data_IF_260752518901
#
_entry.id   IF_260752518901
#
_cell.length_a   1.000
_cell.length_b   1.000
_cell.length_c   1.000
_cell.angle_alpha   90.00
_cell.angle_beta   90.00
_cell.angle_gamma   90.00
#
_symmetry.space_group_name_H-M   'P 1'
#
loop_
_entity.id
_entity.type
_entity.pdbx_description
1 polymer ?
#
# COMPACT_ATOMS: atom_id res chain seq x y z
N UNK A 1 22.98 -22.93 2.81
CA UNK A 1 22.47 -23.76 3.77
C UNK A 1 20.78 -23.85 3.30
N UNK A 2 20.67 -25.40 3.84
CA UNK A 2 19.04 -25.60 3.69
C UNK A 2 18.67 -26.29 5.62
N UNK A 3 18.07 -25.15 6.41
CA UNK A 3 17.97 -25.32 7.71
C UNK A 3 17.06 -25.78 7.74
N UNK A 4 16.55 -27.29 8.59
CA UNK A 4 15.48 -27.67 9.06
C UNK A 4 14.53 -26.60 10.19
N UNK A 5 13.74 -27.34 11.28
CA UNK A 5 13.01 -26.48 11.72
C UNK A 5 13.57 -25.72 13.14
N UNK A 6 14.84 -26.41 13.25
CA UNK A 6 15.65 -25.73 14.58
C UNK A 6 16.73 -24.71 13.51
N UNK A 7 16.30 -23.70 12.70
CA UNK A 7 17.01 -22.88 11.60
C UNK A 7 17.67 -21.72 12.68
N UNK A 8 16.88 -21.14 13.54
CA UNK A 8 17.37 -20.04 14.48
C UNK A 8 18.76 -19.71 14.91
N UNK A 9 19.32 -20.70 15.71
CA UNK A 9 20.95 -20.63 15.82
C UNK A 9 21.57 -20.26 14.75
N UNK A 10 21.59 -21.32 13.70
CA UNK A 10 22.22 -20.90 12.50
C UNK A 10 22.06 -19.49 12.03
N UNK A 11 20.69 -19.04 11.74
CA UNK A 11 20.53 -17.83 11.45
C UNK A 11 21.43 -16.48 12.35
N UNK A 12 20.90 -16.14 13.54
CA UNK A 12 21.47 -15.84 14.60
C UNK A 12 22.94 -15.61 14.57
N UNK A 13 23.78 -16.30 14.17
CA UNK A 13 25.07 -16.75 13.88
C UNK A 13 26.02 -15.68 12.52
N UNK A 14 24.78 -15.43 11.89
CA UNK A 14 24.97 -14.79 10.59
C UNK A 14 24.34 -13.33 10.95
N UNK A 15 23.41 -13.40 11.58
CA UNK A 15 22.73 -11.84 11.51
C UNK A 15 22.40 -11.80 12.83
N UNK A 16 22.81 -10.72 13.60
CA UNK A 16 22.84 -9.66 14.68
C UNK A 16 20.97 -9.89 14.91
N UNK A 17 20.94 -10.22 16.17
CA UNK A 17 19.66 -10.53 16.24
C UNK A 17 18.53 -8.96 16.53
N UNK A 18 19.08 -8.00 16.74
CA UNK A 18 18.78 -6.69 16.13
C UNK A 18 18.12 -6.32 14.98
N UNK A 19 18.80 -7.05 13.61
CA UNK A 19 18.76 -6.92 12.86
C UNK A 19 17.43 -7.88 11.90
N UNK A 20 17.25 -9.23 12.88
CA UNK A 20 16.45 -10.03 12.19
C UNK A 20 15.12 -9.91 12.77
N UNK A 21 13.96 -9.98 12.09
CA UNK A 21 12.68 -10.10 12.63
C UNK A 21 12.08 -10.68 13.73
N UNK A 22 11.29 -10.57 14.56
CA UNK A 22 10.98 -11.29 15.96
C UNK A 22 10.28 -12.62 15.64
N UNK A 23 9.74 -12.78 14.47
CA UNK A 23 8.82 -13.92 13.63
C UNK A 23 10.13 -14.74 13.50
N UNK A 24 11.83 -14.66 13.15
CA UNK A 24 12.78 -15.79 13.07
C UNK A 24 13.56 -16.00 13.77
N UNK A 25 13.28 -15.33 14.83
CA UNK A 25 14.25 -15.44 16.54
C UNK A 25 14.36 -14.32 16.62
N UNK A 26 14.99 -12.85 16.02
CA UNK A 26 15.60 -11.62 16.07
C UNK A 26 14.27 -10.71 16.89
N UNK A 27 14.99 -9.66 17.08
CA UNK A 27 14.21 -8.64 17.45
C UNK A 27 13.36 -7.68 17.14
N UNK A 28 14.02 -7.46 15.84
CA UNK A 28 13.70 -6.07 14.97
C UNK A 28 11.71 -5.70 14.98
N UNK A 29 11.82 -5.40 15.22
CA UNK A 29 10.02 -4.63 15.17
C UNK A 29 10.07 -3.14 13.74
N UNK A 30 9.59 -3.38 13.25
CA UNK A 30 8.97 -2.05 12.20
C UNK A 30 7.93 -1.62 12.50
N UNK A 31 7.50 -0.15 12.33
CA UNK A 31 6.52 0.19 12.26
C UNK A 31 5.49 -0.07 11.09
N UNK A 32 4.13 -0.42 10.98
CA UNK A 32 3.58 -1.45 9.66
C UNK A 32 4.06 -2.97 9.63
N UNK A 33 4.87 -3.37 10.68
CA UNK A 33 5.66 -4.72 10.32
C UNK A 33 6.91 -4.81 9.55
N UNK A 34 7.73 -5.48 9.52
CA UNK A 34 8.99 -5.93 8.64
C UNK A 34 8.42 -6.13 7.29
N UNK A 35 7.59 -7.44 6.90
CA UNK A 35 7.35 -7.30 5.83
C UNK A 35 7.15 -5.83 5.00
N UNK A 36 6.76 -4.87 5.26
CA UNK A 36 6.11 -3.62 5.00
C UNK A 36 7.10 -2.39 5.09
N UNK A 37 8.56 -2.84 5.83
CA UNK A 37 9.03 -1.97 5.93
C UNK A 37 10.78 -1.81 4.62
N UNK A 38 10.54 -0.93 4.74
CA UNK A 38 12.46 -0.80 3.64
C UNK A 38 13.22 -0.10 4.78
N UNK A 39 13.36 -0.99 5.39
CA UNK A 39 14.03 -0.56 6.62
C UNK A 39 15.93 -0.80 6.46
N UNK A 40 16.95 0.08 5.77
CA UNK A 40 18.13 -0.59 6.19
C UNK A 40 19.24 1.32 5.93
N UNK A 41 20.50 0.34 5.78
CA UNK A 41 21.58 1.51 5.61
C UNK A 41 21.90 2.30 4.14
N UNK A 42 20.60 2.11 3.18
CA UNK A 42 20.62 2.83 2.12
C UNK A 42 19.44 4.26 2.52
N UNK A 43 18.48 4.19 3.40
CA UNK A 43 18.12 4.95 4.32
C UNK A 43 18.77 5.75 5.09
N UNK A 44 19.51 5.57 5.55
CA UNK A 44 20.90 6.66 6.84
C UNK A 44 21.40 7.31 5.39
N UNK A 45 20.95 8.46 6.23
CA UNK A 45 21.54 9.64 5.22
C UNK A 45 23.65 9.89 5.30
N UNK A 46 24.09 9.33 6.19
CA UNK A 46 25.31 8.69 6.18
C UNK A 46 26.39 8.17 4.99
N UNK A 47 25.26 6.98 4.53
CA UNK A 47 25.26 6.16 3.61
C UNK A 47 24.52 6.52 2.09
N UNK A 48 23.41 7.25 2.32
CA UNK A 48 22.52 7.31 1.11
C UNK A 48 23.25 8.20 0.56
N UNK A 49 23.41 8.03 -0.98
CA UNK A 49 23.46 9.07 -1.91
C UNK A 49 22.46 9.21 -2.99
N UNK A 50 22.31 10.46 -3.61
CA UNK A 50 20.98 10.40 -4.36
C UNK A 50 21.47 10.38 -5.31
N UNK A 51 20.34 9.87 -6.31
CA UNK A 51 21.16 9.88 -7.73
C UNK A 51 20.85 10.95 -8.41
N UNK A 52 21.88 10.94 -9.67
CA UNK A 52 21.97 12.39 -10.33
C UNK A 52 20.28 12.64 -10.78
N UNK A 53 19.59 11.66 -11.08
CA UNK A 53 18.05 12.38 -11.41
C UNK A 53 17.21 12.80 -10.42
N UNK A 54 17.85 12.46 -8.99
CA UNK A 54 16.73 12.98 -8.05
C UNK A 54 17.16 14.21 -7.44
N UNK A 55 18.09 15.04 -7.80
CA UNK A 55 18.72 15.88 -7.78
C UNK A 55 17.31 16.94 -8.61
N UNK A 56 16.99 17.49 -7.95
CA UNK A 56 15.67 18.42 -8.15
C UNK A 56 16.96 19.72 -8.63
N UNK A 57 17.60 19.82 -9.74
CA UNK A 57 18.13 21.60 -10.12
C UNK A 57 17.22 22.15 -9.96
N UNK A 58 17.76 23.15 -8.81
CA UNK A 58 16.99 24.33 -8.06
C UNK A 58 16.33 25.23 -8.98
N UNK A 59 15.91 24.88 -10.14
CA UNK A 59 16.18 25.97 -11.07
C UNK A 59 14.54 24.77 -12.38
N UNK A 60 13.50 24.53 -12.18
CA UNK A 60 12.77 24.37 -12.65
C UNK A 60 10.84 25.31 -11.79
N UNK A 61 11.22 26.33 -11.58
CA UNK A 61 9.55 26.99 -10.93
C UNK A 61 8.98 27.67 -12.46
N UNK A 62 8.80 27.34 -12.98
CA UNK A 62 7.98 27.62 -14.75
C UNK A 62 7.23 26.18 -15.57
N UNK A 63 6.82 25.47 -14.71
CA UNK A 63 5.69 24.97 -15.59
C UNK A 63 4.49 24.89 -14.99
N UNK A 64 3.91 25.92 -14.90
CA UNK A 64 2.52 26.18 -15.18
C UNK A 64 2.23 26.08 -15.90
N UNK A 65 1.13 24.75 -16.15
CA UNK A 65 0.54 24.56 -17.12
C UNK A 65 -1.09 25.06 -16.82
N UNK A 66 -1.42 26.48 -17.09
CA UNK A 66 -2.86 26.99 -16.88
C UNK A 66 -3.96 26.73 -17.74
N UNK A 67 -4.50 25.46 -17.19
CA UNK A 67 -5.59 24.99 -17.50
C UNK A 67 -7.11 25.57 -18.40
N UNK A 68 -6.68 26.97 -18.08
CA UNK A 68 -8.32 27.94 -18.12
C UNK A 68 -8.91 28.12 -19.41
N UNK A 69 -8.77 27.45 -20.83
CA UNK A 69 -9.36 27.77 -21.53
C UNK A 69 -9.97 26.22 -21.72
N UNK A 70 -10.04 25.45 -21.15
CA UNK A 70 -11.16 24.18 -21.39
C UNK A 70 -13.03 24.39 -21.54
N UNK A 71 -12.91 25.25 -22.80
CA UNK A 71 -14.68 24.97 -22.81
C UNK A 71 -15.10 23.69 -22.46
N UNK A 72 -15.49 23.31 -21.70
CA UNK A 72 -15.94 21.99 -21.11
C UNK A 72 -17.59 22.99 -21.44
N UNK A 73 -18.31 22.71 -22.46
CA UNK A 73 -19.47 22.38 -22.94
C UNK A 73 -20.27 21.43 -22.07
N UNK A 74 -20.99 21.82 -21.19
CA UNK A 74 -21.95 21.13 -20.74
C UNK A 74 -22.73 20.85 -21.23
N UNK A 75 -23.18 19.50 -21.69
CA UNK A 75 -24.34 18.73 -22.31
C UNK A 75 -25.27 18.53 -21.87
N UNK A 76 -26.51 19.47 -22.31
CA UNK A 76 -28.27 19.71 -21.71
C UNK A 76 -28.04 18.68 -21.03
N UNK A 77 -28.82 18.63 -19.85
CA UNK A 77 -29.44 17.39 -19.30
C UNK A 77 -30.82 17.43 -20.04
N UNK A 78 -31.15 16.99 -20.97
CA UNK A 78 -32.88 16.95 -21.16
C UNK A 78 -33.07 15.71 -22.15
N UNK A 79 -33.06 14.48 -21.50
CA UNK A 79 -33.93 13.63 -21.86
C UNK A 79 -34.73 12.94 -21.04
N UNK A 80 -36.00 12.76 -21.45
CA UNK A 80 -37.03 12.33 -20.13
C UNK A 80 -36.62 10.54 -20.00
N UNK A 81 -36.61 10.41 -19.53
CA UNK A 81 -36.48 8.49 -18.76
C UNK A 81 -38.00 7.93 -18.98
N UNK A 82 -38.61 7.15 -19.90
CA UNK A 82 -40.04 7.11 -20.19
C UNK A 82 -39.93 6.02 -18.92
N UNK A 83 -41.08 6.03 -18.33
CA UNK A 83 -41.89 5.13 -17.26
C UNK A 83 -41.90 3.72 -18.04
N UNK A 84 -41.09 3.04 -17.89
CA UNK A 84 -41.35 1.32 -17.91
C UNK A 84 -42.00 0.80 -16.97
N UNK A 85 -43.45 1.24 -16.31
CA UNK A 85 -44.75 -0.06 -15.49
C UNK A 85 -43.67 -1.21 -15.29
N UNK A 86 -43.68 -2.05 -14.56
CA UNK A 86 -43.07 -3.57 -13.43
C UNK A 86 -43.45 -4.83 -14.48
N UNK A 87 -42.90 -5.81 -14.05
CA UNK A 87 -43.07 -6.96 -13.45
C UNK A 87 -42.11 -7.94 -12.46
N UNK A 88 -42.80 -7.65 -11.07
CA UNK A 88 -41.83 -8.28 -10.44
C UNK A 88 -41.15 -9.56 -10.81
N UNK A 89 -39.83 -9.93 -10.64
CA UNK A 89 -39.42 -10.92 -10.08
C UNK A 89 -38.43 -10.87 -8.68
N UNK A 90 -39.04 -11.53 -7.52
CA UNK A 90 -38.52 -11.25 -6.40
C UNK A 90 -37.20 -12.77 -6.80
N UNK A 91 -35.58 -12.26 -6.33
CA UNK A 91 -34.43 -12.84 -6.19
C UNK A 91 -34.61 -12.79 -4.17
N UNK A 92 -34.79 -14.28 -4.19
CA UNK A 92 -34.61 -14.18 -2.68
C UNK A 92 -33.14 -13.69 -1.78
N UNK A 93 -33.18 -13.01 -1.18
CA UNK A 93 -31.79 -12.25 0.10
C UNK A 93 -31.11 -13.59 0.50
N UNK A 94 -30.09 -14.02 0.31
CA UNK A 94 -29.73 -14.76 1.33
C UNK A 94 -28.66 -14.19 2.29
N UNK A 95 -29.20 -14.13 3.44
CA UNK A 95 -28.84 -13.35 4.49
C UNK A 95 -27.32 -14.33 4.71
N UNK A 96 -25.92 -13.68 4.65
CA UNK A 96 -24.69 -14.45 4.99
C UNK A 96 -24.73 -13.49 6.24
N UNK A 97 -24.83 -14.47 7.52
CA UNK A 97 -24.55 -13.86 8.86
C UNK A 97 -23.28 -14.40 9.19
N UNK A 98 -22.50 -13.05 9.23
CA UNK A 98 -21.15 -13.03 10.12
C UNK A 98 -20.77 -13.32 11.18
N UNK A 99 -20.52 -14.97 11.75
CA UNK A 99 -20.60 -15.69 13.04
C UNK A 99 -19.38 -15.34 13.62
N UNK A 100 -19.35 -14.20 13.82
CA UNK A 100 -18.13 -13.49 15.06
C UNK A 100 -18.21 -14.56 15.85
N UNK A 101 -16.51 -15.31 15.68
CA UNK A 101 -15.76 -15.19 16.97
C UNK A 101 -14.86 -14.04 17.69
N UNK A 102 -16.14 -13.63 18.63
CA UNK A 102 -14.93 -12.90 19.55
C UNK A 102 -13.94 -13.18 20.35
N UNK A 103 -13.05 -11.92 20.92
CA UNK A 103 -11.44 -12.85 21.51
C UNK A 103 -12.48 -12.63 22.89
N UNK A 104 -11.78 -13.74 23.47
CA UNK A 104 -11.56 -14.16 24.60
C UNK A 104 -9.90 -14.24 25.30
#
# INVERSE_FOLDING_TARGET
HVLGSGYQSELLAQVPAENLPKQFGGKCECEGGCGFSDAGPWSDPEFYRPPKWAKKDEKKKEDVIDNTEGKGETVPAAAPIPEAGGVAAEVPAKEYTDHGITPA
#
